data_IF_331979315460
#
_entry.id   IF_331979315460
#
_cell.length_a   1.000
_cell.length_b   1.000
_cell.length_c   1.000
_cell.angle_alpha   90.00
_cell.angle_beta   90.00
_cell.angle_gamma   90.00
#
_symmetry.space_group_name_H-M   'P 1'
#
loop_
_entity.id
_entity.type
_entity.pdbx_description
1 polymer ?
#
# COMPACT_ATOMS: atom_id res chain seq x y z
N UNK A 1 -19.79 5.56 -6.54
CA UNK A 1 -18.57 5.14 -6.96
C UNK A 1 -18.04 6.19 -7.99
N UNK A 2 -18.48 7.06 -8.64
CA UNK A 2 -18.27 8.06 -9.76
C UNK A 2 -18.01 9.37 -8.83
N UNK A 3 -18.64 9.97 -7.98
CA UNK A 3 -18.66 10.84 -7.16
C UNK A 3 -17.62 11.18 -6.32
N UNK A 4 -17.13 10.00 -5.36
CA UNK A 4 -16.04 10.07 -5.02
C UNK A 4 -14.13 10.23 -6.43
N UNK A 5 -14.51 9.38 -7.01
CA UNK A 5 -13.75 9.39 -7.95
C UNK A 5 -13.16 11.08 -8.92
N UNK A 6 -14.63 11.95 -8.79
CA UNK A 6 -14.64 13.16 -9.16
C UNK A 6 -14.08 14.18 -8.26
N UNK A 7 -14.09 13.68 -7.02
CA UNK A 7 -14.13 15.06 -5.60
C UNK A 7 -12.57 15.08 -6.13
N UNK A 8 -12.12 13.27 -5.63
CA UNK A 8 -10.57 13.14 -5.63
C UNK A 8 -9.67 13.10 -6.68
N UNK A 9 -10.47 12.69 -8.06
CA UNK A 9 -9.80 12.68 -9.26
C UNK A 9 -9.10 11.03 -9.28
N UNK A 10 -8.56 10.65 -10.17
CA UNK A 10 -8.43 9.55 -10.25
C UNK A 10 -6.99 9.15 -10.31
N UNK A 11 -6.20 10.29 -10.04
CA UNK A 11 -4.60 10.44 -9.92
C UNK A 11 -4.47 10.12 -7.95
N UNK A 12 -5.83 10.54 -7.36
CA UNK A 12 -5.58 10.82 -5.95
C UNK A 12 -5.60 9.57 -5.25
N UNK A 13 -6.39 8.88 -5.44
CA UNK A 13 -6.62 7.42 -5.14
C UNK A 13 -4.97 6.73 -5.18
N UNK A 14 -4.49 6.31 -6.04
CA UNK A 14 -3.49 5.84 -6.27
C UNK A 14 -1.95 6.45 -5.76
N UNK A 15 -2.16 7.52 -5.40
CA UNK A 15 -1.04 8.61 -4.86
C UNK A 15 -1.26 8.27 -3.40
N UNK A 16 -3.05 8.29 -2.32
CA UNK A 16 -2.94 7.98 -1.20
C UNK A 16 -2.37 6.18 -1.02
N UNK A 17 -2.90 5.60 -1.59
CA UNK A 17 -2.71 4.14 -1.43
C UNK A 17 -1.25 3.50 -1.78
N UNK A 18 -0.30 4.55 -2.40
CA UNK A 18 0.77 4.80 -2.00
C UNK A 18 1.87 5.16 -1.05
N UNK A 19 0.80 6.16 -0.31
CA UNK A 19 1.61 6.32 0.87
C UNK A 19 1.17 5.75 1.82
N UNK A 20 -0.08 5.09 2.13
CA UNK A 20 -0.86 4.53 2.93
C UNK A 20 0.04 2.82 2.86
N UNK A 21 0.37 2.47 2.05
CA UNK A 21 0.94 1.05 1.80
C UNK A 21 2.39 1.59 1.93
N UNK A 22 3.35 2.29 1.85
CA UNK A 22 4.15 2.92 2.86
C UNK A 22 4.16 3.41 3.83
N UNK A 23 3.42 3.75 4.73
CA UNK A 23 3.60 3.80 5.84
C UNK A 23 3.16 3.12 6.99
N UNK A 24 2.38 2.18 6.45
CA UNK A 24 1.64 0.46 6.70
C UNK A 24 3.20 -0.34 7.46
N UNK A 25 3.81 -0.27 5.90
CA UNK A 25 5.14 -1.25 5.73
C UNK A 25 6.10 -0.68 6.80
N UNK A 26 6.41 0.76 6.83
CA UNK A 26 7.39 0.83 7.54
C UNK A 26 6.69 1.20 8.97
N UNK A 27 5.44 1.58 9.28
CA UNK A 27 5.22 1.13 10.47
C UNK A 27 5.30 -0.21 10.91
N UNK A 28 4.90 -1.46 10.29
CA UNK A 28 4.77 -2.80 10.93
C UNK A 28 6.64 -3.19 10.88
N UNK A 29 6.99 -2.50 10.28
CA UNK A 29 8.76 -2.84 10.03
C UNK A 29 9.24 -2.15 11.42
N UNK A 30 8.73 -0.89 12.20
CA UNK A 30 9.07 -0.21 13.25
C UNK A 30 8.30 -1.38 14.17
N UNK A 31 7.17 -1.53 14.21
CA UNK A 31 6.38 -2.84 15.35
C UNK A 31 7.72 -4.06 15.62
N UNK A 32 8.06 -4.43 14.53
CA UNK A 32 8.54 -5.58 14.50
C UNK A 32 10.01 -5.24 14.99
N UNK A 33 10.63 -4.26 15.02
CA UNK A 33 11.65 -3.93 15.70
C UNK A 33 12.45 -4.46 17.20
N UNK A 34 11.17 -4.57 17.88
CA UNK A 34 10.62 -4.75 19.37
C UNK A 34 10.89 -6.25 19.76
N UNK A 35 10.93 -7.08 18.42
CA UNK A 35 10.95 -8.45 18.52
C UNK A 35 11.78 -8.82 17.09
N UNK A 36 12.83 -9.79 17.34
CA UNK A 36 14.03 -9.84 16.64
C UNK A 36 13.98 -10.55 15.31
N UNK A 37 14.97 -10.55 14.68
CA UNK A 37 14.84 -10.21 12.82
C UNK A 37 14.08 -10.93 11.97
N UNK A 38 13.68 -11.01 10.62
CA UNK A 38 14.01 -11.12 9.15
C UNK A 38 12.83 -12.27 9.03
N UNK A 39 11.97 -11.18 8.55
CA UNK A 39 11.27 -11.81 6.80
C UNK A 39 10.51 -10.79 6.97
N UNK A 40 10.44 -9.67 6.19
CA UNK A 40 9.24 -8.89 5.16
C UNK A 40 9.88 -9.34 3.22
N UNK A 41 10.07 -10.18 2.72
CA UNK A 41 10.06 -10.72 1.65
C UNK A 41 8.52 -11.38 1.37
N UNK A 42 7.71 -10.40 0.66
CA UNK A 42 6.25 -10.92 -0.05
C UNK A 42 5.41 -9.29 0.59
N UNK A 43 4.72 -9.32 -0.08
CA UNK A 43 3.94 -9.57 -1.84
C UNK A 43 2.81 -8.08 -1.79
N UNK A 44 3.32 -7.88 -3.27
CA UNK A 44 2.20 -7.27 -3.45
C UNK A 44 2.41 -6.76 -4.71
N UNK A 45 2.86 -7.80 -6.09
CA UNK A 45 2.76 -8.14 -7.29
C UNK A 45 1.95 -8.96 -7.81
N UNK A 46 0.70 -9.44 -7.11
CA UNK A 46 -0.16 -10.08 -8.09
C UNK A 46 -0.96 -9.19 -9.18
N UNK A 47 -1.35 -9.85 -10.11
CA UNK A 47 -2.31 -9.61 -10.55
C UNK A 47 -2.92 -8.61 -11.42
N UNK A 48 -2.79 -7.89 -12.50
CA UNK A 48 -4.10 -7.51 -13.36
C UNK A 48 -3.35 -7.03 -14.71
N UNK A 49 -2.37 -8.20 -15.07
CA UNK A 49 -2.55 -8.10 -16.82
C UNK A 49 -3.45 -9.08 -17.43
N UNK A 50 -4.66 -8.98 -17.22
CA UNK A 50 -5.82 -10.04 -17.59
C UNK A 50 -5.80 -9.68 -19.05
N UNK A 51 -5.44 -10.72 -20.27
CA UNK A 51 -5.52 -10.87 -21.25
C UNK A 51 -5.77 -9.82 -22.36
#
# INVERSE_FOLDING_TARGET
MLVVVLLFGGRKIPELMKGLGQGLRDFKKASKVDDEPEKMKSESKEDTKKE
#
